data_IF_979910368767
#
_entry.id   IF_979910368767
#
_cell.length_a   1.000
_cell.length_b   1.000
_cell.length_c   1.000
_cell.angle_alpha   90.00
_cell.angle_beta   90.00
_cell.angle_gamma   90.00
#
_symmetry.space_group_name_H-M   'P 1'
#
loop_
_entity.id
_entity.type
_entity.pdbx_description
1 polymer ?
#
# COMPACT_ATOMS: atom_id res chain seq x y z
N UNK A 1 -35.51 -28.79 -35.75
CA UNK A 1 -35.01 -27.77 -35.80
C UNK A 1 -34.80 -26.86 -34.32
N UNK A 2 -34.07 -27.73 -33.72
CA UNK A 2 -33.68 -26.13 -32.23
C UNK A 2 -32.38 -26.79 -30.71
N UNK A 3 -31.17 -27.42 -31.49
CA UNK A 3 -30.49 -27.56 -30.32
C UNK A 3 -30.36 -26.49 -29.66
N UNK A 4 -30.73 -26.43 -28.26
CA UNK A 4 -30.48 -25.50 -27.41
C UNK A 4 -28.89 -26.14 -26.98
N UNK A 5 -27.70 -25.59 -27.35
CA UNK A 5 -26.45 -25.44 -26.58
C UNK A 5 -26.41 -25.10 -25.04
N UNK A 6 -25.78 -25.45 -24.22
CA UNK A 6 -25.62 -24.47 -23.05
C UNK A 6 -24.34 -24.60 -22.76
N UNK A 7 -24.34 -23.23 -22.97
CA UNK A 7 -22.84 -23.05 -22.58
C UNK A 7 -22.50 -22.37 -21.13
N UNK A 8 -22.28 -23.56 -20.49
CA UNK A 8 -21.50 -23.69 -19.14
C UNK A 8 -19.99 -22.79 -18.59
N UNK A 9 -20.64 -21.47 -18.93
CA UNK A 9 -19.20 -20.80 -18.12
C UNK A 9 -18.48 -21.32 -16.72
N UNK A 10 -17.35 -21.99 -17.73
CA UNK A 10 -16.73 -22.13 -16.36
C UNK A 10 -16.02 -21.22 -15.97
N UNK A 11 -16.24 -20.15 -14.83
CA UNK A 11 -15.29 -19.41 -14.45
C UNK A 11 -14.40 -20.02 -13.83
N UNK A 12 -13.07 -20.24 -14.49
CA UNK A 12 -11.66 -20.74 -13.99
C UNK A 12 -11.00 -19.81 -13.28
N UNK A 13 -11.06 -19.82 -11.93
CA UNK A 13 -10.25 -18.76 -11.08
C UNK A 13 -8.61 -19.38 -11.74
N UNK A 14 -7.94 -18.42 -12.07
CA UNK A 14 -7.04 -19.05 -11.83
C UNK A 14 -6.08 -17.90 -10.97
N UNK A 15 -6.04 -19.30 -9.82
CA UNK A 15 -5.05 -19.65 -8.86
C UNK A 15 -3.92 -18.84 -9.51
N UNK A 16 -3.45 -17.46 -8.84
CA UNK A 16 -2.26 -17.06 -9.24
C UNK A 16 -1.22 -18.10 -8.70
N UNK A 17 -0.47 -18.72 -9.60
CA UNK A 17 0.37 -19.31 -8.85
C UNK A 17 1.34 -18.39 -8.04
N UNK A 18 1.39 -18.67 -6.90
CA UNK A 18 2.38 -17.92 -6.39
C UNK A 18 3.53 -19.02 -6.02
N UNK A 19 4.64 -18.08 -6.20
CA UNK A 19 6.09 -19.29 -6.46
C UNK A 19 6.36 -19.75 -5.14
N UNK A 20 6.13 -21.34 -5.38
CA UNK A 20 6.47 -22.21 -4.05
C UNK A 20 7.40 -21.46 -3.08
N UNK A 21 8.60 -20.69 -3.84
CA UNK A 21 9.74 -20.43 -2.66
C UNK A 21 9.44 -19.27 -1.96
N UNK A 22 8.43 -18.60 -2.51
CA UNK A 22 7.94 -17.67 -1.37
C UNK A 22 6.55 -17.68 -0.41
N UNK A 23 6.54 -19.22 -0.54
CA UNK A 23 5.03 -19.51 0.12
C UNK A 23 5.40 -19.62 1.84
N UNK A 24 4.97 -18.78 2.97
CA UNK A 24 4.90 -18.95 3.96
C UNK A 24 5.06 -20.75 4.31
N UNK A 25 5.96 -20.77 5.46
CA UNK A 25 5.64 -22.21 5.72
C UNK A 25 6.22 -22.62 7.55
N UNK A 26 6.08 -23.74 8.60
CA UNK A 26 6.47 -23.60 9.81
C UNK A 26 7.58 -23.46 9.97
N UNK A 27 8.55 -23.86 9.27
CA UNK A 27 9.76 -23.73 9.71
C UNK A 27 10.74 -21.84 9.87
N UNK A 28 9.88 -21.82 8.94
CA UNK A 28 9.91 -20.00 9.02
C UNK A 28 10.20 -19.23 11.10
N UNK A 29 8.99 -20.51 11.84
CA UNK A 29 8.77 -19.81 13.13
C UNK A 29 10.02 -19.53 13.83
N UNK A 30 10.91 -20.93 13.60
CA UNK A 30 11.90 -20.70 14.44
C UNK A 30 12.97 -19.78 13.90
N UNK A 31 12.83 -18.91 12.82
CA UNK A 31 14.08 -17.97 12.27
C UNK A 31 13.09 -16.56 12.64
N UNK A 32 12.17 -16.08 12.46
CA UNK A 32 11.28 -15.41 13.16
C UNK A 32 11.19 -14.42 14.41
N UNK A 33 10.88 -16.33 15.14
CA UNK A 33 10.98 -15.77 16.11
C UNK A 33 12.21 -15.51 17.05
N UNK A 34 13.51 -15.82 16.58
CA UNK A 34 14.91 -15.46 16.70
C UNK A 34 15.06 -14.14 16.36
N UNK A 35 14.35 -13.32 15.56
CA UNK A 35 14.29 -12.25 14.93
C UNK A 35 13.66 -11.37 15.92
N UNK A 36 12.34 -11.23 15.99
CA UNK A 36 11.40 -11.05 17.30
C UNK A 36 12.19 -10.79 18.66
N UNK A 37 12.95 -11.61 19.22
CA UNK A 37 13.41 -11.75 20.10
C UNK A 37 14.82 -10.74 20.59
N UNK A 38 15.63 -10.38 19.37
CA UNK A 38 16.44 -9.25 19.39
C UNK A 38 16.28 -7.82 19.20
N UNK A 39 14.92 -7.84 18.90
CA UNK A 39 14.89 -6.12 18.30
C UNK A 39 13.56 -5.57 19.84
N UNK A 40 13.73 -6.38 20.64
CA UNK A 40 12.50 -6.15 21.88
C UNK A 40 13.34 -5.00 22.40
N UNK A 41 14.77 -5.02 22.27
CA UNK A 41 15.71 -4.18 23.27
C UNK A 41 15.84 -2.91 22.62
N UNK A 42 15.33 -2.27 21.57
CA UNK A 42 15.14 -0.58 20.62
C UNK A 42 13.83 -0.17 21.55
N UNK A 43 14.21 1.13 21.91
CA UNK A 43 13.66 2.66 22.38
C UNK A 43 12.63 2.92 21.27
N UNK A 44 11.46 2.79 22.12
CA UNK A 44 10.08 3.74 21.52
C UNK A 44 10.56 5.21 20.97
N UNK A 45 10.60 5.04 19.15
CA UNK A 45 10.90 5.75 18.19
C UNK A 45 9.73 6.25 17.95
N UNK A 46 9.55 7.61 18.68
CA UNK A 46 8.12 8.73 18.56
C UNK A 46 8.57 9.39 17.15
N UNK A 47 9.40 9.25 16.42
CA UNK A 47 9.18 9.78 14.79
C UNK A 47 9.32 8.13 13.74
N UNK A 48 8.40 8.30 12.69
CA UNK A 48 8.06 7.87 11.55
C UNK A 48 8.98 7.32 11.14
N UNK A 49 9.95 7.00 11.19
CA UNK A 49 11.28 6.23 10.36
C UNK A 49 11.10 5.25 9.42
N UNK A 50 10.72 5.12 8.11
CA UNK A 50 10.49 4.28 7.33
C UNK A 50 11.38 4.86 6.49
N UNK A 51 11.98 3.48 5.30
CA UNK A 51 12.94 3.16 4.35
C UNK A 51 11.91 3.94 2.96
N UNK A 52 11.61 5.56 2.83
CA UNK A 52 10.46 5.78 1.46
C UNK A 52 11.64 6.30 0.87
N UNK A 53 11.36 6.36 -0.50
CA UNK A 53 12.09 6.95 -1.67
C UNK A 53 11.73 8.16 -1.54
N UNK A 54 10.38 8.83 -0.92
CA UNK A 54 9.73 10.19 -1.35
C UNK A 54 10.24 10.40 0.08
N UNK A 55 10.84 11.50 0.12
CA UNK A 55 11.33 12.14 1.81
C UNK A 55 10.79 13.84 1.44
N UNK A 56 10.66 14.38 1.94
CA UNK A 56 9.81 15.96 2.35
C UNK A 56 10.78 17.03 1.05
N UNK A 57 12.26 16.52 0.63
CA UNK A 57 12.60 17.54 -0.16
C UNK A 57 12.65 16.88 -1.96
N UNK A 58 12.28 15.63 -1.78
CA UNK A 58 12.19 14.78 -3.00
C UNK A 58 10.99 15.72 -4.10
N UNK A 59 11.36 16.31 -5.55
CA UNK A 59 10.69 16.58 -5.93
C UNK A 59 9.40 16.36 -6.59
N UNK A 60 9.20 14.56 -6.55
CA UNK A 60 7.90 13.90 -6.51
C UNK A 60 6.86 14.02 -5.42
N UNK A 61 7.64 14.60 -3.99
CA UNK A 61 7.08 14.05 -3.01
C UNK A 61 5.24 14.54 -2.77
N UNK A 62 5.31 15.29 -2.95
CA UNK A 62 4.07 16.33 -2.77
C UNK A 62 2.92 15.67 -4.05
N UNK A 63 3.52 15.05 -5.24
CA UNK A 63 2.62 14.38 -5.95
C UNK A 63 2.41 12.87 -5.30
N UNK A 64 3.57 11.90 -5.35
CA UNK A 64 3.08 11.00 -4.30
C UNK A 64 2.23 10.89 -3.13
N UNK A 65 2.67 12.04 -2.18
CA UNK A 65 1.59 11.94 -1.02
C UNK A 65 0.38 12.20 -1.57
N UNK A 66 -0.11 12.56 -2.65
CA UNK A 66 -1.46 13.21 -3.27
C UNK A 66 -2.28 11.96 -3.46
N UNK A 67 -1.19 11.02 -4.44
CA UNK A 67 -1.63 9.43 -4.87
C UNK A 67 -2.28 8.49 -4.01
N UNK A 68 -1.25 8.64 -2.46
CA UNK A 68 -1.49 8.33 -1.23
C UNK A 68 -3.20 8.35 -1.06
N UNK A 69 -2.98 9.48 -0.85
CA UNK A 69 -4.49 10.34 -0.03
C UNK A 69 -5.46 10.76 -1.08
N UNK A 70 -4.87 9.80 -2.56
CA UNK A 70 -7.13 9.99 -3.16
C UNK A 70 -6.91 11.56 -4.04
N UNK A 71 -5.62 12.44 -3.70
CA UNK A 71 -5.49 13.69 -4.67
C UNK A 71 -5.59 13.66 -5.81
N UNK A 72 -6.18 12.48 -7.08
CA UNK A 72 -5.85 12.55 -8.25
C UNK A 72 -5.71 13.75 -9.08
N UNK A 73 -6.91 14.55 -8.85
CA UNK A 73 -6.17 16.19 -9.46
C UNK A 73 -4.88 16.82 -9.54
N UNK A 74 -4.37 16.66 -7.95
CA UNK A 74 -3.38 17.20 -7.36
C UNK A 74 -2.24 16.38 -7.87
N UNK A 75 -1.87 15.08 -7.92
CA UNK A 75 -1.20 14.32 -8.15
C UNK A 75 -0.87 14.47 -9.76
N UNK A 76 -2.06 13.89 -10.96
CA UNK A 76 -1.78 15.04 -11.86
C UNK A 76 -0.91 16.02 -12.67
N UNK A 77 -1.88 16.78 -12.17
CA UNK A 77 -0.99 18.47 -12.43
C UNK A 77 0.43 18.06 -11.79
N UNK A 78 0.49 17.86 -10.83
CA UNK A 78 1.99 17.84 -10.07
C UNK A 78 3.13 16.88 -10.80
N UNK A 79 2.80 15.40 -11.70
CA UNK A 79 3.53 15.05 -12.25
C UNK A 79 3.67 14.99 -13.76
N UNK A 80 2.73 15.99 -14.35
CA UNK A 80 2.55 16.15 -15.65
C UNK A 80 3.82 16.76 -15.86
N UNK A 81 4.50 17.82 -15.63
CA UNK A 81 5.37 18.73 -15.85
C UNK A 81 6.91 18.21 -16.49
N UNK A 82 7.08 17.04 -14.98
CA UNK A 82 8.12 15.93 -15.20
C UNK A 82 8.12 14.89 -15.85
N UNK A 83 6.67 14.60 -16.41
CA UNK A 83 6.70 13.28 -17.36
C UNK A 83 7.06 13.71 -18.22
N UNK A 84 6.40 14.91 -18.55
CA UNK A 84 6.38 15.35 -19.95
C UNK A 84 8.07 15.94 -20.12
N UNK A 85 8.87 16.08 -19.11
CA UNK A 85 10.27 15.55 -19.40
C UNK A 85 11.57 14.80 -19.45
N UNK A 86 10.43 13.32 -19.55
CA UNK A 86 10.85 12.03 -19.19
C UNK A 86 11.31 11.50 -18.16
N UNK A 87 11.42 12.21 -16.81
CA UNK A 87 11.53 11.85 -15.56
C UNK A 87 10.71 10.40 -15.52
N UNK A 88 11.66 9.56 -15.17
CA UNK A 88 11.05 7.99 -15.61
C UNK A 88 10.16 7.42 -14.08
N UNK A 89 10.12 7.96 -13.04
CA UNK A 89 9.56 7.93 -11.54
C UNK A 89 8.23 8.71 -11.76
N UNK A 90 8.06 9.60 -12.46
CA UNK A 90 6.98 11.17 -12.68
C UNK A 90 6.14 9.93 -13.85
N UNK A 91 6.64 9.34 -14.97
CA UNK A 91 6.01 8.29 -15.93
C UNK A 91 5.47 7.19 -15.55
N UNK A 92 6.08 6.96 -14.41
CA UNK A 92 5.20 5.62 -13.82
C UNK A 92 4.63 5.50 -12.64
N UNK A 93 4.09 6.75 -11.47
CA UNK A 93 3.73 7.15 -10.73
C UNK A 93 2.08 7.63 -11.60
N UNK A 94 2.66 8.82 -12.94
CA UNK A 94 1.13 9.14 -13.72
C UNK A 94 0.56 7.91 -14.68
N UNK A 95 1.22 6.76 -15.01
CA UNK A 95 0.76 5.68 -15.44
C UNK A 95 0.07 5.10 -14.97
N UNK A 96 0.32 4.58 -13.20
CA UNK A 96 -0.44 4.17 -11.76
C UNK A 96 -1.95 4.48 -12.50
N UNK A 97 -2.03 6.12 -11.69
CA UNK A 97 -3.24 6.51 -11.90
C UNK A 97 -4.03 7.02 -12.99
N UNK A 98 -3.42 6.28 -14.00
CA UNK A 98 -4.37 6.49 -15.38
C UNK A 98 -4.69 5.55 -16.03
N UNK A 99 -4.90 4.36 -15.50
CA UNK A 99 -5.19 3.23 -16.21
C UNK A 99 -6.27 2.57 -15.46
N UNK A 100 -7.49 2.26 -15.66
CA UNK A 100 -8.78 1.63 -15.40
C UNK A 100 -9.57 0.82 -16.54
N UNK A 101 -11.11 1.57 -16.56
CA UNK A 101 -11.93 1.04 -17.06
C UNK A 101 -11.98 1.42 -18.54
N UNK A 102 -11.14 2.85 -19.04
CA UNK A 102 -11.48 3.29 -20.07
C UNK A 102 -10.38 2.62 -20.92
N UNK A 103 -10.74 1.79 -22.24
CA UNK A 103 -9.33 1.70 -23.10
C UNK A 103 -8.58 2.54 -23.67
N UNK A 104 -8.66 3.65 -23.83
CA UNK A 104 -8.22 4.83 -24.20
C UNK A 104 -7.17 5.21 -23.30
N UNK A 105 -7.13 5.51 -21.80
CA UNK A 105 -6.33 5.66 -20.84
C UNK A 105 -5.43 4.24 -20.66
N UNK A 106 -5.93 3.25 -20.55
CA UNK A 106 -4.78 1.86 -20.67
C UNK A 106 -3.73 2.34 -21.82
N UNK A 107 -4.12 2.77 -22.93
CA UNK A 107 -3.35 2.86 -24.42
C UNK A 107 -1.98 3.66 -23.77
N UNK A 108 -2.56 4.67 -23.24
CA UNK A 108 -1.75 6.00 -22.79
C UNK A 108 -0.71 5.95 -21.27
N UNK A 109 -1.45 5.04 -20.41
CA UNK A 109 -0.94 4.95 -19.36
C UNK A 109 -0.20 3.39 -19.59
N UNK A 110 -0.05 2.53 -20.75
CA UNK A 110 1.06 1.71 -21.04
C UNK A 110 1.76 2.19 -21.56
N UNK A 111 1.86 2.97 -22.58
CA UNK A 111 2.49 3.74 -23.44
C UNK A 111 3.99 4.26 -22.52
N UNK A 112 3.60 5.41 -21.22
CA UNK A 112 4.25 5.75 -19.96
C UNK A 112 4.42 4.84 -19.22
N UNK A 113 4.19 3.27 -18.97
CA UNK A 113 4.86 2.47 -18.30
C UNK A 113 5.61 1.89 -18.96
N UNK A 114 5.93 1.55 -19.92
CA UNK A 114 6.74 1.58 -21.52
C UNK A 114 8.14 2.35 -21.26
N UNK A 115 7.48 3.43 -21.55
CA UNK A 115 8.89 4.55 -21.65
C UNK A 115 9.39 4.85 -19.82
N UNK A 116 8.97 4.89 -19.45
CA UNK A 116 9.41 4.54 -17.82
C UNK A 116 10.12 3.59 -17.46
N UNK A 117 9.64 2.34 -18.23
CA UNK A 117 10.95 1.21 -18.16
C UNK A 117 12.09 1.19 -18.93
N UNK A 118 11.71 1.88 -20.21
CA UNK A 118 13.25 1.71 -20.93
C UNK A 118 13.74 3.24 -20.59
N UNK A 119 13.32 3.96 -19.20
CA UNK A 119 14.28 5.15 -18.90
C UNK A 119 14.99 4.35 -17.52
N UNK A 120 14.65 3.28 -17.51
CA UNK A 120 15.54 2.60 -16.18
C UNK A 120 14.72 2.69 -14.82
N UNK A 121 13.17 2.78 -14.85
CA UNK A 121 12.32 2.41 -13.39
C UNK A 121 12.53 0.92 -13.14
N UNK A 122 13.29 0.69 -12.53
CA UNK A 122 12.47 -0.99 -12.01
C UNK A 122 11.71 -1.71 -11.86
N UNK A 123 10.52 -0.21 -11.30
CA UNK A 123 9.48 -0.71 -10.85
C UNK A 123 8.57 -1.03 -12.06
N UNK A 124 8.47 0.22 -13.03
CA UNK A 124 7.71 -0.10 -14.43
C UNK A 124 8.36 -1.28 -14.85
N UNK A 125 9.57 -1.61 -14.98
CA UNK A 125 10.04 -3.08 -15.79
C UNK A 125 9.22 -3.92 -15.33
N UNK A 126 9.07 -4.36 -13.67
CA UNK A 126 8.30 -5.11 -12.92
C UNK A 126 7.26 -5.64 -13.14
N UNK A 127 6.01 -4.21 -13.51
CA UNK A 127 4.84 -4.31 -14.01
C UNK A 127 4.88 -4.87 -15.03
N UNK A 128 5.61 -4.59 -16.22
CA UNK A 128 5.69 -5.13 -17.69
C UNK A 128 6.12 -6.61 -17.33
N UNK A 129 6.24 -7.36 -16.82
CA UNK A 129 6.18 -8.69 -16.40
C UNK A 129 4.64 -9.45 -17.18
N UNK A 130 4.76 -10.58 -17.55
CA UNK A 130 3.55 -10.86 -18.43
C UNK A 130 3.33 -11.89 -16.96
N UNK A 131 3.44 -11.72 -16.12
CA UNK A 131 2.61 -12.67 -14.91
C UNK A 131 1.93 -11.66 -13.96
N UNK A 132 2.49 -10.44 -14.34
CA UNK A 132 1.59 -9.69 -13.57
C UNK A 132 0.36 -9.40 -14.27
N UNK A 133 -0.52 -9.86 -13.24
CA UNK A 133 -2.08 -9.59 -13.81
C UNK A 133 -2.13 -7.98 -14.25
N UNK A 134 -1.61 -6.94 -13.66
CA UNK A 134 -1.80 -5.54 -14.52
C UNK A 134 -1.73 -5.27 -15.56
N UNK A 135 0.13 -6.04 -16.00
CA UNK A 135 0.17 -6.41 -16.91
C UNK A 135 -1.06 -6.82 -17.95
N UNK A 136 -1.20 -7.98 -17.37
CA UNK A 136 -2.10 -8.91 -18.43
C UNK A 136 -3.21 -7.95 -18.78
N UNK A 137 -3.83 -7.39 -17.79
CA UNK A 137 -5.49 -6.99 -17.89
C UNK A 137 -5.04 -5.62 -18.43
N UNK A 138 -4.36 -4.87 -18.25
CA UNK A 138 -4.39 -2.94 -19.16
C UNK A 138 -3.04 -3.12 -19.71
N UNK A 139 -1.88 -3.90 -19.93
CA UNK A 139 -0.28 -3.37 -20.61
C UNK A 139 -0.53 -4.71 -21.60
N UNK A 140 -1.32 -5.63 -22.02
CA UNK A 140 -1.01 -7.08 -22.72
C UNK A 140 0.00 -6.89 -23.83
N UNK A 141 -0.28 -5.65 -24.54
CA UNK A 141 0.32 -5.13 -25.66
C UNK A 141 2.03 -5.37 -25.32
N UNK A 142 2.57 -4.99 -24.51
CA UNK A 142 3.70 -4.15 -23.69
C UNK A 142 4.09 -5.32 -22.69
N UNK A 143 3.54 -6.67 -22.41
CA UNK A 143 4.13 -7.71 -20.93
C UNK A 143 5.12 -8.38 -22.09
N UNK A 144 6.08 -8.57 -21.28
CA UNK A 144 7.32 -9.19 -21.40
C UNK A 144 8.76 -9.73 -21.01
N UNK A 145 8.92 -11.06 -20.92
CA UNK A 145 10.07 -11.49 -19.90
C UNK A 145 11.05 -10.69 -20.12
N UNK A 146 11.60 -10.38 -21.33
CA UNK A 146 12.82 -8.76 -21.39
C UNK A 146 12.75 -8.10 -19.70
N UNK A 147 11.63 -7.61 -19.49
CA UNK A 147 11.79 -6.64 -18.91
C UNK A 147 11.76 -6.81 -17.07
N UNK A 148 11.08 -8.05 -17.05
CA UNK A 148 11.77 -8.91 -15.56
C UNK A 148 13.59 -8.91 -15.57
N UNK A 149 14.48 -9.33 -16.87
CA UNK A 149 15.76 -9.54 -16.61
C UNK A 149 16.28 -8.07 -16.70
N UNK A 150 15.53 -6.62 -17.14
CA UNK A 150 15.98 -5.59 -17.08
C UNK A 150 15.27 -4.95 -15.54
N UNK A 151 14.83 -5.28 -15.16
CA UNK A 151 14.75 -5.10 -13.31
C UNK A 151 15.37 -5.77 -12.53
N UNK A 152 16.22 -6.98 -12.87
CA UNK A 152 16.94 -7.30 -11.93
C UNK A 152 18.19 -6.51 -12.03
N UNK A 153 18.52 -6.30 -13.46
CA UNK A 153 19.76 -6.22 -13.82
C UNK A 153 19.91 -4.80 -13.00
N UNK A 154 18.86 -3.22 -13.22
CA UNK A 154 18.68 -2.34 -12.31
C UNK A 154 18.96 -2.45 -10.84
N UNK A 155 18.00 -3.56 -10.33
CA UNK A 155 18.20 -3.77 -9.13
C UNK A 155 19.04 -4.34 -8.57
N UNK A 156 20.04 -4.90 -9.21
CA UNK A 156 21.62 -5.40 -8.92
C UNK A 156 22.70 -4.46 -8.77
N UNK A 157 22.51 -3.46 -9.76
CA UNK A 157 22.97 -2.00 -9.60
C UNK A 157 22.90 -1.21 -8.41
N UNK A 158 21.52 -1.26 -8.13
CA UNK A 158 21.13 -0.28 -6.77
C UNK A 158 21.35 -1.17 -5.64
N UNK A 159 21.30 -2.27 -5.77
CA UNK A 159 21.99 -2.84 -4.45
C UNK A 159 23.13 -3.20 -3.81
N UNK A 160 23.92 -2.64 -5.40
CA UNK A 160 25.47 -2.36 -4.68
C UNK A 160 25.62 -1.36 -4.56
N UNK A 161 24.72 -0.23 -4.38
CA UNK A 161 25.00 0.91 -3.90
C UNK A 161 24.15 1.25 -2.05
N UNK A 162 24.07 0.64 -1.55
CA UNK A 162 23.07 -0.01 -0.64
C UNK A 162 21.65 0.30 -0.34
N UNK A 163 21.44 0.34 -1.53
CA UNK A 163 19.50 0.26 -1.66
C UNK A 163 18.92 -0.51 -1.07
N UNK A 164 18.37 -0.48 0.10
CA UNK A 164 17.95 -1.58 0.52
C UNK A 164 16.27 -2.48 -0.05
N UNK A 165 15.71 -1.54 -0.51
CA UNK A 165 14.53 -2.53 -1.59
C UNK A 165 15.51 -3.15 -2.55
N UNK A 166 16.25 -2.74 -3.22
CA UNK A 166 17.15 -3.20 -4.45
C UNK A 166 17.75 -4.42 -3.83
N UNK A 167 18.12 -4.33 -2.63
CA UNK A 167 18.99 -5.75 -1.75
C UNK A 167 17.53 -6.59 -1.65
N UNK A 168 16.75 -6.61 -0.89
CA UNK A 168 15.61 -7.14 -0.99
C UNK A 168 14.94 -7.83 -2.26
N UNK A 169 14.71 -6.94 -3.43
CA UNK A 169 14.66 -7.70 -4.84
C UNK A 169 15.43 -8.22 -5.46
N UNK A 170 16.32 -8.35 -5.26
CA UNK A 170 17.43 -9.32 -5.96
C UNK A 170 17.72 -10.29 -5.12
N UNK A 171 17.53 -10.69 -3.70
CA UNK A 171 17.62 -11.77 -3.01
C UNK A 171 16.60 -12.53 -3.33
N UNK A 172 14.90 -12.28 -3.50
CA UNK A 172 14.09 -12.26 -3.83
C UNK A 172 14.33 -13.22 -5.16
N UNK A 173 14.89 -13.01 -6.30
CA UNK A 173 15.10 -13.31 -7.43
C UNK A 173 15.92 -14.42 -7.18
N UNK A 174 16.55 -14.78 -6.75
CA UNK A 174 17.28 -16.38 -6.31
C UNK A 174 16.63 -17.37 -6.25
N UNK A 175 15.35 -17.01 -6.03
CA UNK A 175 14.35 -17.94 -6.15
C UNK A 175 14.45 -19.27 -4.87
N UNK A 176 15.17 -19.07 -3.92
CA UNK A 176 15.34 -19.62 -2.63
C UNK A 176 15.08 -19.09 -1.52
N UNK A 177 14.09 -19.94 -1.09
CA UNK A 177 13.09 -19.72 0.58
C UNK A 177 14.05 -19.23 1.62
N UNK A 178 15.21 -19.86 1.62
CA UNK A 178 15.96 -19.41 3.18
C UNK A 178 16.46 -17.87 2.48
N UNK A 179 16.83 -17.87 1.41
CA UNK A 179 17.55 -16.26 1.16
C UNK A 179 16.43 -15.03 0.87
N UNK A 180 14.97 -15.61 0.81
CA UNK A 180 13.78 -14.54 0.77
C UNK A 180 13.47 -14.33 2.13
N UNK A 181 13.21 -15.00 3.10
CA UNK A 181 13.34 -15.12 4.50
C UNK A 181 14.08 -14.52 5.12
N UNK A 182 15.40 -14.12 4.98
CA UNK A 182 16.96 -13.59 5.69
C UNK A 182 16.49 -12.22 4.90
N UNK A 183 16.16 -12.07 3.52
CA UNK A 183 15.78 -10.67 2.98
C UNK A 183 14.88 -9.98 3.63
N UNK A 184 13.49 -10.86 3.93
CA UNK A 184 12.77 -10.47 4.72
C UNK A 184 13.22 -9.51 6.08
N UNK A 185 13.82 -10.43 7.15
CA UNK A 185 14.51 -9.68 7.79
C UNK A 185 15.47 -8.59 7.55
N UNK A 186 16.60 -8.87 6.77
CA UNK A 186 16.85 -7.81 6.39
C UNK A 186 16.58 -6.40 6.07
N UNK A 187 15.54 -6.04 5.40
CA UNK A 187 14.80 -5.44 4.94
C UNK A 187 13.50 -4.51 6.16
N UNK A 188 13.33 -4.67 7.23
CA UNK A 188 12.62 -5.02 8.58
C UNK A 188 13.57 -4.05 9.62
N UNK A 189 14.87 -5.14 9.31
CA UNK A 189 15.89 -4.18 10.07
C UNK A 189 15.98 -2.82 9.92
N UNK A 190 16.47 -2.82 7.93
CA UNK A 190 16.83 -1.42 7.70
C UNK A 190 15.56 -0.54 7.16
N UNK A 191 14.17 -0.66 8.24
CA UNK A 191 13.28 0.29 8.26
C UNK A 191 12.23 0.07 6.95
N UNK A 192 13.01 -0.87 5.77
CA UNK A 192 11.85 -1.46 4.78
C UNK A 192 11.02 -2.13 5.31
N UNK A 193 9.71 -1.76 5.23
CA UNK A 193 8.58 -3.01 6.67
C UNK A 193 7.87 -3.88 5.23
N UNK A 194 7.63 -3.09 4.15
CA UNK A 194 6.26 -4.09 3.25
C UNK A 194 6.83 -5.60 3.05
N UNK A 195 7.67 -6.21 2.99
CA UNK A 195 8.22 -7.42 2.94
C UNK A 195 7.77 -7.98 4.45
N UNK A 196 8.03 -7.96 5.44
CA UNK A 196 7.28 -8.70 6.63
C UNK A 196 5.98 -8.58 6.59
N UNK A 197 5.18 -7.14 6.19
CA UNK A 197 4.11 -6.80 6.31
C UNK A 197 3.28 -7.89 4.94
N UNK A 198 3.82 -7.88 3.77
CA UNK A 198 3.01 -8.56 2.68
C UNK A 198 3.19 -10.40 3.08
N UNK A 199 4.69 -10.67 4.08
CA UNK A 199 4.72 -12.02 4.27
C UNK A 199 3.58 -12.68 5.45
N UNK A 200 2.90 -11.58 6.59
CA UNK A 200 1.99 -11.63 7.35
C UNK A 200 0.20 -11.88 6.47
N UNK A 201 0.28 -11.24 5.62
CA UNK A 201 -0.67 -10.70 5.03
C UNK A 201 -0.72 -12.31 4.13
N UNK A 202 -0.21 -12.70 3.46
CA UNK A 202 -0.10 -14.14 2.77
C UNK A 202 -0.56 -15.33 4.02
N UNK A 203 0.13 -15.43 5.37
CA UNK A 203 -0.41 -16.14 6.18
C UNK A 203 -2.09 -15.79 6.55
N UNK A 204 -2.33 -14.63 6.72
CA UNK A 204 -3.31 -14.25 7.31
C UNK A 204 -4.70 -14.41 6.30
N UNK A 205 -4.56 -14.18 5.45
CA UNK A 205 -5.49 -14.47 4.01
C UNK A 205 -5.64 -16.31 3.54
N UNK A 206 -4.69 -17.33 3.96
CA UNK A 206 -4.52 -18.12 3.60
C UNK A 206 -5.28 -19.17 4.70
N UNK A 207 -6.29 -19.76 3.81
CA UNK A 207 -7.50 -20.38 5.33
C UNK A 207 -6.51 -21.71 5.50
N UNK A 208 -5.69 -22.19 4.77
CA UNK A 208 -5.06 -23.55 5.39
C UNK A 208 -3.59 -23.18 6.26
N UNK A 209 -3.51 -21.77 6.39
CA UNK A 209 -2.77 -21.41 7.82
C UNK A 209 -2.79 -21.89 8.81
N UNK A 210 -1.63 -22.32 9.75
CA UNK A 210 -2.15 -22.81 11.17
C UNK A 210 -2.20 -21.65 12.21
N UNK A 211 -2.63 -22.29 13.18
CA UNK A 211 -2.93 -21.63 14.42
C UNK A 211 -1.57 -20.66 14.60
N UNK A 212 -0.24 -21.24 14.69
CA UNK A 212 0.90 -20.93 15.32
C UNK A 212 1.53 -19.81 13.60
N UNK A 213 1.21 -20.51 12.50
CA UNK A 213 1.26 -19.07 11.56
C UNK A 213 1.11 -18.18 11.63
N UNK A 214 -0.63 -17.47 12.33
CA UNK A 214 -1.01 -16.87 12.42
C UNK A 214 -0.77 -15.98 13.51
N UNK A 215 -0.95 -16.27 14.63
CA UNK A 215 -0.05 -15.91 15.97
C UNK A 215 1.48 -15.12 15.67
N UNK A 216 2.48 -16.04 14.57
CA UNK A 216 3.86 -15.21 14.21
C UNK A 216 3.26 -14.05 13.54
N UNK A 217 2.26 -13.72 12.16
CA UNK A 217 2.01 -12.90 11.37
C UNK A 217 1.68 -11.60 12.30
N UNK A 218 0.60 -12.14 13.60
CA UNK A 218 0.51 -10.77 14.21
C UNK A 218 1.38 -10.36 14.50
N UNK A 219 2.06 -11.20 15.46
CA UNK A 219 3.69 -10.43 15.91
C UNK A 219 4.25 -9.99 15.21
N UNK A 220 4.49 -10.58 13.72
CA UNK A 220 5.36 -9.63 12.87
C UNK A 220 5.07 -8.11 12.21
N UNK A 221 3.05 -8.14 12.61
CA UNK A 221 2.64 -7.06 12.10
C UNK A 221 2.51 -5.92 13.11
N UNK A 222 1.96 -6.69 14.26
CA UNK A 222 2.97 -5.35 15.61
C UNK A 222 4.44 -4.99 15.44
N UNK A 223 5.54 -5.70 15.30
CA UNK A 223 6.84 -5.48 14.76
C UNK A 223 6.97 -4.21 14.13
N UNK A 224 6.74 -4.17 12.75
CA UNK A 224 5.95 -3.12 11.69
C UNK A 224 5.18 -2.01 12.63
N UNK A 225 4.45 -1.77 12.71
CA UNK A 225 3.14 -1.21 13.81
C UNK A 225 4.11 -0.05 14.48
N UNK A 226 5.18 -1.26 16.19
CA UNK A 226 5.87 -0.37 16.80
C UNK A 226 6.50 0.68 16.17
N UNK A 227 6.96 0.11 14.95
CA UNK A 227 7.94 1.27 14.25
C UNK A 227 7.19 1.96 13.70
N UNK A 228 6.03 2.45 13.92
CA UNK A 228 4.58 3.24 13.12
C UNK A 228 4.68 3.03 11.45
N UNK A 229 4.70 1.49 10.94
CA UNK A 229 4.62 1.53 9.79
C UNK A 229 3.12 1.30 9.37
N UNK A 230 2.24 2.41 8.49
CA UNK A 230 0.91 2.82 8.37
C UNK A 230 0.46 1.26 7.86
N UNK A 231 0.73 0.64 6.95
CA UNK A 231 0.26 -0.70 6.32
C UNK A 231 0.20 -1.80 7.48
N UNK A 232 0.99 -2.03 8.06
CA UNK A 232 1.03 -3.10 9.25
C UNK A 232 -0.65 -2.52 10.48
N UNK A 233 -0.91 -1.56 10.69
CA UNK A 233 -1.64 -0.83 11.65
C UNK A 233 -2.84 -1.44 10.68
N UNK A 234 -3.15 -1.38 9.24
CA UNK A 234 -4.27 -1.80 8.71
C UNK A 234 -5.07 -2.21 8.93
N UNK A 235 -3.46 -4.01 8.27
CA UNK A 235 -3.89 -5.24 8.55
C UNK A 235 -4.39 -5.87 9.82
N UNK A 236 -3.09 -5.69 10.88
CA UNK A 236 -4.41 -5.73 12.50
C UNK A 236 -5.34 -5.50 12.70
N UNK A 237 -5.89 -4.15 12.00
CA UNK A 237 -7.14 -3.92 12.36
C UNK A 237 -8.55 -4.29 11.18
N UNK A 238 -8.07 -5.09 10.42
CA UNK A 238 -8.49 -6.13 9.68
C UNK A 238 -8.96 -7.53 10.13
N UNK A 239 -7.69 -8.07 10.35
CA UNK A 239 -7.15 -9.35 10.65
C UNK A 239 -6.70 -9.86 12.24
N UNK A 240 -6.55 -9.16 12.73
CA UNK A 240 -6.26 -9.29 14.59
C UNK A 240 -7.66 -9.90 14.84
N UNK A 241 -8.08 -10.73 15.37
CA UNK A 241 -9.46 -11.22 15.92
C UNK A 241 -9.06 -11.51 17.90
N UNK A 242 -8.80 -11.26 17.81
CA UNK A 242 -7.51 -10.90 19.26
C UNK A 242 -8.15 -9.82 19.75
N UNK A 243 -7.91 -8.53 19.07
CA UNK A 243 -7.94 -7.25 19.60
C UNK A 243 -9.48 -6.91 20.78
N UNK A 244 -9.61 -6.67 21.60
CA UNK A 244 -10.93 -6.35 22.80
C UNK A 244 -11.11 -4.46 22.06
N UNK A 245 -12.13 -4.59 22.26
CA UNK A 245 -12.60 -3.00 22.02
C UNK A 245 -11.88 -2.00 22.48
N UNK A 246 -11.03 -2.33 23.74
CA UNK A 246 -9.92 -0.86 24.31
C UNK A 246 -8.42 -0.83 23.21
N UNK A 247 -8.20 -1.71 23.00
CA UNK A 247 -6.86 -2.15 21.95
C UNK A 247 -7.17 -1.69 20.28
N UNK A 248 -8.49 -2.28 19.83
CA UNK A 248 -8.65 -1.97 18.67
C UNK A 248 -9.10 -0.34 19.02
N UNK A 249 -9.62 0.45 19.40
CA UNK A 249 -9.73 2.02 19.69
C UNK A 249 -8.35 2.54 20.14
N UNK A 250 -7.11 1.94 20.57
CA UNK A 250 -6.17 2.71 20.93
C UNK A 250 -5.39 2.22 19.40
N UNK A 251 -5.56 1.19 18.76
CA UNK A 251 -4.84 1.02 17.43
C UNK A 251 -5.24 2.00 16.36
N UNK A 252 -6.87 2.02 16.32
CA UNK A 252 -7.64 2.87 15.74
C UNK A 252 -6.83 4.28 15.63
N UNK A 253 -6.92 4.90 16.66
CA UNK A 253 -6.23 6.40 17.46
C UNK A 253 -5.02 6.72 16.95
N UNK A 254 -4.15 5.72 17.11
CA UNK A 254 -2.70 5.71 16.31
C UNK A 254 -2.54 5.77 15.04
N UNK A 255 -3.40 4.67 14.63
CA UNK A 255 -3.33 4.68 12.85
C UNK A 255 -4.14 5.98 12.45
N UNK A 256 -4.82 6.79 12.96
CA UNK A 256 -5.30 8.07 12.56
C UNK A 256 -4.32 8.73 12.96
N UNK A 257 -3.65 9.19 13.71
CA UNK A 257 -2.64 10.43 14.04
C UNK A 257 -1.57 10.50 12.98
N UNK A 258 -0.88 8.76 12.39
CA UNK A 258 -0.08 8.67 11.56
C UNK A 258 -0.29 8.62 10.20
N UNK A 259 -1.68 8.99 9.93
CA UNK A 259 -2.33 8.95 8.58
C UNK A 259 -2.49 7.83 7.41
N UNK A 260 -3.25 6.93 8.33
CA UNK A 260 -3.69 5.70 7.68
C UNK A 260 -5.11 6.34 6.89
N UNK A 261 -5.71 6.15 5.85
CA UNK A 261 -6.93 6.35 5.11
C UNK A 261 -7.83 5.43 5.53
N UNK A 262 -7.23 3.80 6.02
CA UNK A 262 -8.80 2.84 6.30
C UNK A 262 -9.25 3.59 7.49
N UNK A 263 -8.33 3.97 8.49
CA UNK A 263 -8.99 4.37 10.13
C UNK A 263 -9.53 5.52 10.16
N UNK A 264 -9.23 6.30 8.98
CA UNK A 264 -9.95 7.81 9.02
C UNK A 264 -11.54 7.41 8.36
N UNK A 265 -11.22 6.81 7.16
CA UNK A 265 -12.22 5.92 6.70
C UNK A 265 -13.23 5.00 7.51
N UNK A 266 -12.62 4.54 8.68
CA UNK A 266 -13.61 3.34 9.64
C UNK A 266 -14.09 4.73 10.23
N UNK A 267 -13.05 5.09 11.20
CA UNK A 267 -13.66 6.47 12.28
C UNK A 267 -14.80 7.23 11.33
N UNK A 268 -14.93 7.55 10.42
CA UNK A 268 -15.84 8.57 9.76
C UNK A 268 -17.28 7.18 9.56
N UNK A 269 -17.17 6.46 8.86
CA UNK A 269 -18.26 5.51 8.96
C UNK A 269 -19.30 5.22 10.18
N UNK A 270 -18.18 5.10 11.08
CA UNK A 270 -18.45 4.89 12.77
C UNK A 270 -19.32 6.19 13.70
N UNK A 271 -19.06 6.89 12.72
CA UNK A 271 -19.23 8.26 13.36
C UNK A 271 -21.04 8.79 12.68
N UNK A 272 -21.11 8.04 11.56
CA UNK A 272 -22.48 8.25 11.20
C UNK A 272 -23.35 7.65 12.27
N UNK A 273 -23.25 6.90 12.60
CA UNK A 273 -24.54 5.95 13.46
C UNK A 273 -24.07 6.18 15.08
N UNK A 274 -22.81 6.75 15.10
CA UNK A 274 -22.89 6.85 16.64
C UNK A 274 -24.02 8.23 17.46
N UNK A 275 -24.72 7.83 18.38
CA UNK A 275 -25.64 8.87 19.12
C UNK A 275 -24.91 9.64 19.74
N UNK A 276 -23.97 9.33 20.41
CA UNK A 276 -22.94 10.63 20.79
C UNK A 276 -22.34 11.43 20.46
N UNK A 277 -22.46 11.41 19.06
CA UNK A 277 -22.22 12.60 18.48
C UNK A 277 -23.15 13.63 18.22
N UNK A 278 -22.77 14.82 17.61
CA UNK A 278 -23.94 15.93 17.55
C UNK A 278 -23.73 15.91 15.58
N UNK A 279 -24.85 16.45 15.74
CA UNK A 279 -24.79 16.72 13.61
C UNK A 279 -23.52 17.41 13.53
N UNK A 280 -23.19 17.94 14.09
CA UNK A 280 -21.46 19.27 13.87
C UNK A 280 -20.29 18.19 13.81
N UNK A 281 -20.17 17.42 15.19
CA UNK A 281 -18.64 16.48 15.11
C UNK A 281 -18.86 15.48 14.37
N UNK A 282 -20.49 15.00 13.60
CA UNK A 282 -20.21 13.98 12.19
C UNK A 282 -20.05 14.76 11.04
N UNK A 283 -20.19 16.18 11.02
CA UNK A 283 -20.11 16.46 9.73
C UNK A 283 -18.33 17.17 9.50
N UNK A 284 -17.97 16.96 10.79
CA UNK A 284 -16.21 17.67 11.09
C UNK A 284 -15.54 16.51 10.93
N UNK A 285 -15.56 15.36 11.23
CA UNK A 285 -15.05 13.92 11.33
C UNK A 285 -15.22 13.81 9.85
N UNK A 286 -16.91 13.39 9.19
CA UNK A 286 -17.21 13.11 7.33
C UNK A 286 -16.09 14.46 6.68
N UNK A 287 -16.09 15.45 6.93
CA UNK A 287 -15.54 16.46 5.98
C UNK A 287 -13.99 16.19 5.98
N UNK A 288 -13.33 16.11 7.35
CA UNK A 288 -11.69 15.68 7.94
C UNK A 288 -11.66 14.99 6.91
N UNK A 289 -11.84 13.84 6.70
CA UNK A 289 -11.60 12.41 5.93
C UNK A 289 -11.84 13.08 4.69
N UNK A 290 -12.41 13.60 4.20
CA UNK A 290 -12.76 14.14 2.64
C UNK A 290 -11.84 14.92 2.56
N UNK A 291 -11.56 15.94 3.21
CA UNK A 291 -9.90 16.98 2.95
C UNK A 291 -8.96 15.68 2.97
N UNK A 292 -8.48 14.56 3.47
CA UNK A 292 -7.76 14.42 3.99
C UNK A 292 -7.73 13.18 2.64
N UNK A 293 -8.45 12.54 2.24
CA UNK A 293 -8.25 10.74 1.44
C UNK A 293 -9.38 11.36 0.43
N UNK A 294 -10.14 11.75 0.35
CA UNK A 294 -11.26 12.16 -0.39
C UNK A 294 -12.35 11.22 -0.69
N UNK A 295 -12.53 10.58 0.40
CA UNK A 295 -13.43 9.48 0.69
C UNK A 295 -15.11 10.11 1.31
N UNK A 296 -15.90 10.14 0.18
CA UNK A 296 -16.69 10.95 0.61
C UNK A 296 -18.42 10.07 1.49
N UNK A 297 -17.79 9.07 1.28
CA UNK A 297 -18.71 7.73 2.03
C UNK A 297 -19.68 8.99 3.39
N UNK A 298 -19.43 8.50 4.24
CA UNK A 298 -19.60 9.26 5.76
C UNK A 298 -20.44 10.90 5.21
N UNK A 299 -19.88 12.20 4.74
CA UNK A 299 -20.48 12.96 3.95
C UNK A 299 -21.62 12.60 3.40
N UNK A 300 -22.10 11.62 2.69
CA UNK A 300 -23.62 11.81 2.08
C UNK A 300 -24.35 11.37 2.89
N UNK A 301 -24.23 10.82 4.36
CA UNK A 301 -24.99 10.46 5.10
C UNK A 301 -25.01 11.51 6.40
N UNK A 302 -24.82 12.58 6.15
CA UNK A 302 -24.66 13.38 7.18
C UNK A 302 -25.85 14.61 6.91
N UNK A 303 -26.90 14.90 7.90
CA UNK A 303 -27.56 15.89 7.44
C UNK A 303 -26.78 17.26 7.38
N UNK A 304 -27.72 18.17 6.38
CA UNK A 304 -27.54 19.42 5.90
C UNK A 304 -27.41 20.14 7.00
N UNK A 305 -26.15 21.10 7.36
CA UNK A 305 -26.34 21.58 8.52
C UNK A 305 -26.47 23.24 7.79
N UNK A 306 -26.83 24.09 9.11
CA UNK A 306 -26.82 25.99 8.46
C UNK A 306 -25.75 26.14 8.24
N UNK A 307 -25.67 26.84 7.33
CA UNK A 307 -24.53 28.20 6.85
C UNK A 307 -24.24 28.77 7.92
N UNK A 308 -24.56 29.16 9.24
CA UNK A 308 -23.67 30.05 9.80
C UNK A 308 -22.28 29.12 10.58
N UNK A 309 -23.05 27.84 10.95
CA UNK A 309 -22.39 27.54 11.70
C UNK A 309 -21.27 26.16 10.32
N UNK A 310 -21.44 26.18 9.58
CA UNK A 310 -20.67 24.97 8.26
C UNK A 310 -19.30 25.98 8.07
N UNK A 311 -19.03 27.39 7.75
CA UNK A 311 -17.84 27.75 7.87
C UNK A 311 -16.60 27.59 9.17
N UNK A 312 -17.38 27.55 10.07
CA UNK A 312 -16.55 26.58 11.45
C UNK A 312 -16.25 25.59 11.85
N UNK A 313 -17.33 24.56 11.34
CA UNK A 313 -16.72 23.46 10.70
C UNK A 313 -15.84 23.06 10.16
N UNK A 314 -15.99 23.45 8.51
CA UNK A 314 -15.18 23.49 7.72
C UNK A 314 -13.40 23.97 8.05
N UNK A 315 -13.29 24.41 8.93
CA UNK A 315 -12.26 25.28 9.64
C UNK A 315 -11.62 24.02 10.88
N UNK A 316 -12.13 23.71 11.59
CA UNK A 316 -12.03 22.21 12.45
C UNK A 316 -11.71 21.26 11.89
N UNK A 317 -12.54 20.74 10.61
CA UNK A 317 -11.94 19.95 10.02
C UNK A 317 -10.29 20.04 9.25
N UNK A 318 -10.25 20.97 8.27
CA UNK A 318 -8.59 21.97 8.33
C UNK A 318 -7.84 21.52 8.87
N UNK A 319 -8.53 21.64 10.76
CA UNK A 319 -7.29 21.68 11.41
C UNK A 319 -6.57 20.38 12.07
N UNK A 320 -7.25 19.69 11.95
CA UNK A 320 -7.56 17.70 11.86
C UNK A 320 -6.73 17.87 10.58
N UNK A 321 -6.63 18.00 9.47
CA UNK A 321 -5.87 17.70 8.42
C UNK A 321 -4.49 17.94 8.71
N UNK A 322 -4.62 19.23 8.69
CA UNK A 322 -2.80 19.97 8.90
C UNK A 322 -2.30 19.33 10.13
N UNK A 323 -2.63 18.53 11.06
CA UNK A 323 -2.10 18.22 12.00
C UNK A 323 -1.60 16.60 11.85
N UNK A 324 -1.97 16.06 11.14
CA UNK A 324 -1.42 14.89 10.57
C UNK A 324 0.06 14.94 9.60
N UNK A 325 1.35 13.79 10.32
CA UNK A 325 1.95 13.81 9.20
C UNK A 325 2.12 13.91 8.22
N UNK A 326 3.17 14.22 7.42
CA UNK A 326 3.30 14.12 5.71
C UNK A 326 4.62 12.86 5.57
N UNK A 327 3.81 12.02 5.69
CA UNK A 327 4.73 10.65 5.60
C UNK A 327 4.07 9.84 3.82
N UNK A 328 5.22 9.39 3.36
CA UNK A 328 4.54 8.50 2.47
C UNK A 328 5.21 7.26 2.81
N UNK A 329 4.38 6.13 2.41
CA UNK A 329 4.92 4.85 2.75
C UNK A 329 4.33 4.08 1.64
N UNK A 330 3.36 4.54 0.57
CA UNK A 330 3.37 4.00 -0.70
C UNK A 330 5.19 3.84 -1.65
N UNK A 331 4.91 2.89 -2.31
CA UNK A 331 6.08 2.52 -3.22
C UNK A 331 6.13 2.13 -4.41
N UNK A 332 6.79 1.97 -5.25
CA UNK A 332 6.70 1.08 -6.70
C UNK A 332 5.93 -0.06 -7.36
N UNK A 333 6.42 -0.75 -5.89
CA UNK A 333 5.84 -2.20 -5.58
C UNK A 333 4.34 -2.30 -5.02
N UNK A 334 4.26 -1.12 -4.21
CA UNK A 334 2.86 -1.31 -3.36
C UNK A 334 2.38 0.36 -3.97
N UNK A 335 1.80 0.52 -4.73
CA UNK A 335 1.62 2.31 -5.58
C UNK A 335 -0.22 2.20 -5.22
N UNK A 336 -0.59 1.48 -4.32
CA UNK A 336 -1.88 1.38 -3.67
C UNK A 336 -2.18 1.03 -2.19
N UNK A 337 -2.83 1.70 -1.72
CA UNK A 337 -2.70 1.26 0.11
C UNK A 337 -4.59 0.45 0.02
N UNK A 338 -4.68 -0.28 0.45
CA UNK A 338 -5.30 -1.19 0.67
C UNK A 338 -6.60 -0.89 1.68
#
# INVERSE_FOLDING_TARGET
MRSKIMFAFVISFLLVACSEYTKPNESDISVFNDFLAEDIISSPLNTINIASVYQPQNKLFDAVLAIQRNHWSKAIKELTPYAEKKDPDALFWLAQISYGSNPTENIKAGKMMLESAQLGSPYAALMLDPDNIICQRYFSRYCDKKWVGKAKGIFAIQAEKGDVRAIYYTERFKEKHDDYIKAIIYAANNKYYYPIVDYSKDILIDNNSTKKMKELAIELLNYAAVNNFIPAYDLLLKYDESLDNNEYNLLLKQSIKLGSNVAWNRRATSSVTDKSLSNIDKYIIAKATYDFNRDKFALSFIKKLDVSIISHANEEAKKMVKSIPKVIYIDGTHPTVY
#
